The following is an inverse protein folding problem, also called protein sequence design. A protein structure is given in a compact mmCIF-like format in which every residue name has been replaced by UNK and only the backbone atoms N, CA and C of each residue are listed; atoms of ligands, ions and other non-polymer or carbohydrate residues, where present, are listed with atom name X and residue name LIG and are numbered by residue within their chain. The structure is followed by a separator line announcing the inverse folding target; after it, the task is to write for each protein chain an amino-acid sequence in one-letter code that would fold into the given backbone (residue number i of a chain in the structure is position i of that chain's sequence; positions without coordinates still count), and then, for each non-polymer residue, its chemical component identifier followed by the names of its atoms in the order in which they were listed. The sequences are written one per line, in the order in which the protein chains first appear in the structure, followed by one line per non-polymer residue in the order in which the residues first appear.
data_IF_411259390181
#
_entry.id   IF_411259390181
#
_cell.length_a   1.000
_cell.length_b   1.000
_cell.length_c   1.000
_cell.angle_alpha   90.00
_cell.angle_beta   90.00
_cell.angle_gamma   90.00
#
_symmetry.space_group_name_H-M   'P 1'
#
loop_
_entity.id
_entity.type
_entity.pdbx_description
1 polymer ?
#
# COMPACT_ATOMS: atom_id res chain seq x y z
N UNK A 1 19.24 -21.63 -4.72
CA UNK A 1 19.27 -22.25 -3.46
C UNK A 1 20.31 -22.33 -2.71
N UNK A 2 21.17 -22.47 -3.98
CA UNK A 2 23.01 -22.78 -4.02
C UNK A 2 23.64 -21.47 -3.28
N UNK A 3 23.19 -20.08 -3.94
CA UNK A 3 24.00 -19.12 -3.42
C UNK A 3 23.61 -18.85 -1.63
N UNK A 4 22.69 -18.66 -1.54
CA UNK A 4 22.22 -18.74 -0.05
C UNK A 4 23.15 -19.79 0.65
N UNK A 5 22.91 -21.02 0.33
CA UNK A 5 23.83 -22.04 1.11
C UNK A 5 25.08 -21.98 1.27
N UNK A 6 25.60 -21.69 0.54
CA UNK A 6 27.07 -21.18 0.06
C UNK A 6 27.85 -19.92 0.95
N UNK A 7 26.74 -18.78 1.07
CA UNK A 7 26.94 -17.73 2.23
C UNK A 7 26.23 -18.08 3.08
N UNK A 8 25.43 -18.57 3.55
CA UNK A 8 25.06 -19.21 4.84
C UNK A 8 25.86 -20.67 5.54
N UNK A 9 26.45 -21.39 4.76
CA UNK A 9 27.68 -22.26 5.52
C UNK A 9 28.85 -21.38 5.86
N UNK A 10 29.38 -20.21 5.65
CA UNK A 10 30.64 -19.82 6.46
C UNK A 10 29.78 -18.93 8.14
N UNK A 11 28.43 -18.55 7.59
CA UNK A 11 28.03 -18.09 8.93
C UNK A 11 27.61 -18.99 9.87
N UNK A 12 27.37 -20.23 9.34
CA UNK A 12 27.03 -21.47 10.67
C UNK A 12 27.77 -21.84 11.29
N UNK A 13 29.24 -21.72 10.69
CA UNK A 13 30.59 -22.23 11.05
C UNK A 13 30.92 -21.12 12.57
N UNK A 14 29.97 -19.86 12.68
CA UNK A 14 30.24 -19.07 14.06
C UNK A 14 29.22 -19.35 14.98
N UNK A 15 28.05 -20.16 14.74
CA UNK A 15 26.97 -21.10 15.73
C UNK A 15 25.91 -20.27 15.20
N UNK A 16 25.49 -19.23 14.34
CA UNK A 16 24.67 -18.67 14.33
C UNK A 16 23.05 -19.48 13.26
N UNK A 17 22.19 -19.85 13.71
CA UNK A 17 21.18 -20.40 12.74
C UNK A 17 20.84 -19.90 11.82
N UNK A 18 20.44 -20.54 10.62
CA UNK A 18 20.04 -20.12 9.28
C UNK A 18 18.60 -19.04 9.42
N UNK A 19 17.96 -19.92 10.21
CA UNK A 19 16.39 -19.34 10.56
C UNK A 19 16.74 -17.56 11.23
N UNK A 20 17.19 -18.02 12.15
CA UNK A 20 17.76 -16.72 12.71
C UNK A 20 18.33 -15.57 12.01
N UNK A 21 19.46 -16.06 11.15
CA UNK A 21 19.45 -15.18 9.81
C UNK A 21 18.94 -14.59 9.45
N UNK A 22 18.12 -15.63 8.47
CA UNK A 22 16.95 -15.26 7.59
C UNK A 22 15.64 -14.13 8.46
N UNK A 23 15.43 -14.97 9.47
CA UNK A 23 14.35 -13.43 10.69
C UNK A 23 15.34 -12.25 10.51
N UNK A 24 16.47 -11.92 10.75
CA UNK A 24 17.29 -10.95 10.88
C UNK A 24 17.40 -9.98 9.60
N UNK A 25 17.13 -10.68 8.53
CA UNK A 25 17.15 -9.95 6.90
C UNK A 25 15.78 -9.44 6.59
N UNK A 26 14.58 -10.15 7.27
CA UNK A 26 13.83 -10.06 6.89
C UNK A 26 12.95 -8.53 8.08
N UNK A 27 13.32 -8.65 9.17
CA UNK A 27 13.67 -7.46 10.19
C UNK A 27 13.84 -6.47 9.07
N UNK A 28 15.45 -6.57 8.48
CA UNK A 28 16.09 -5.81 7.63
C UNK A 28 15.77 -4.92 6.69
N UNK A 29 14.14 -5.60 6.04
CA UNK A 29 13.66 -5.54 5.05
C UNK A 29 14.72 -5.80 3.83
N UNK A 30 16.18 -6.66 4.34
CA UNK A 30 16.86 -7.52 3.20
C UNK A 30 16.14 -7.98 1.99
N UNK A 31 15.57 -9.21 2.88
CA UNK A 31 14.39 -9.84 2.26
C UNK A 31 12.82 -10.04 2.72
N UNK A 32 11.79 -10.39 1.68
CA UNK A 32 10.57 -10.58 1.96
C UNK A 32 10.02 -11.90 1.89
N UNK A 33 9.97 -12.49 3.08
CA UNK A 33 9.47 -14.05 2.96
C UNK A 33 7.86 -14.03 2.54
N UNK A 34 7.70 -15.52 1.33
CA UNK A 34 6.60 -15.31 0.90
C UNK A 34 6.05 -17.12 1.08
N UNK A 35 4.73 -17.54 1.58
CA UNK A 35 4.56 -18.51 1.91
C UNK A 35 3.41 -18.53 1.06
N UNK A 36 4.00 -19.41 -0.33
CA UNK A 36 2.29 -20.50 -1.14
C UNK A 36 2.46 -21.76 -0.77
N UNK A 37 0.80 -21.72 -0.40
CA UNK A 37 0.61 -23.33 -0.50
C UNK A 37 1.29 -24.23 -1.61
N UNK A 38 1.29 -25.32 -1.02
CA UNK A 38 1.09 -25.96 0.31
C UNK A 38 2.76 -26.23 1.06
N UNK A 39 3.25 -24.95 1.29
CA UNK A 39 3.80 -24.96 2.39
C UNK A 39 5.15 -24.41 2.08
N UNK A 40 5.50 -23.94 0.57
CA UNK A 40 6.76 -23.64 0.18
C UNK A 40 6.77 -22.24 0.64
N UNK A 41 8.27 -22.16 1.23
CA UNK A 41 9.11 -20.22 2.21
C UNK A 41 9.47 -20.07 0.38
N UNK A 42 9.50 -18.74 -0.07
CA UNK A 42 9.92 -18.32 -1.03
C UNK A 42 10.64 -16.88 -0.44
N UNK A 43 11.46 -16.49 -0.97
CA UNK A 43 11.93 -15.68 -0.48
C UNK A 43 12.87 -14.50 -1.62
N UNK A 44 11.95 -13.21 -1.52
CA UNK A 44 12.10 -12.42 -2.77
C UNK A 44 13.41 -11.65 -1.70
N UNK A 45 14.66 -11.14 -2.86
CA UNK A 45 15.64 -10.16 -2.44
C UNK A 45 15.27 -8.66 -3.05
N UNK A 46 14.65 -7.92 -2.92
CA UNK A 46 14.31 -6.76 -3.37
C UNK A 46 15.55 -5.84 -4.02
N UNK A 47 17.13 -5.86 -3.49
CA UNK A 47 17.78 -5.64 -5.30
C UNK A 47 17.83 -6.23 -5.75
N UNK A 48 17.45 -7.44 -6.14
CA UNK A 48 17.34 -7.92 -7.57
C UNK A 48 16.25 -8.11 -8.24
N UNK A 49 15.20 -7.81 -7.76
CA UNK A 49 13.83 -7.35 -8.13
C UNK A 49 13.58 -6.22 -9.60
N UNK A 50 13.44 -6.91 -10.85
CA UNK A 50 13.47 -6.11 -11.80
C UNK A 50 12.34 -5.08 -12.03
N UNK A 51 12.86 -3.59 -12.78
CA UNK A 51 11.65 -3.05 -13.02
C UNK A 51 10.57 -2.83 -13.02
N UNK A 52 9.48 -2.16 -12.85
CA UNK A 52 8.36 -2.48 -13.08
C UNK A 52 7.90 -2.15 -14.57
N UNK A 53 7.49 -2.99 -15.41
CA UNK A 53 6.88 -3.18 -16.61
C UNK A 53 5.96 -1.93 -17.01
N UNK A 54 6.16 -1.42 -18.55
CA UNK A 54 5.71 -0.02 -18.77
C UNK A 54 4.30 -0.01 -18.24
N UNK A 55 3.19 -1.23 -18.38
CA UNK A 55 1.92 -1.10 -18.22
C UNK A 55 1.20 -0.88 -16.87
N UNK A 56 2.54 -1.29 -16.02
CA UNK A 56 2.15 -0.60 -14.50
C UNK A 56 2.33 0.75 -14.20
N UNK A 57 3.32 1.30 -15.04
CA UNK A 57 4.12 2.80 -14.78
C UNK A 57 2.54 3.48 -15.64
N UNK A 58 1.96 2.79 -16.77
CA UNK A 58 0.81 3.88 -17.23
C UNK A 58 -0.29 3.67 -16.10
N UNK A 59 -0.67 2.81 -15.77
CA UNK A 59 -1.34 2.70 -14.72
C UNK A 59 -1.51 3.63 -13.15
N UNK A 60 0.01 3.79 -13.04
CA UNK A 60 0.54 4.62 -11.82
C UNK A 60 0.22 6.06 -12.36
N UNK A 61 -0.21 6.75 -13.64
CA UNK A 61 -0.42 7.89 -14.62
C UNK A 61 -1.51 7.86 -14.54
N UNK A 62 -2.17 7.15 -14.82
CA UNK A 62 -3.60 7.21 -14.72
C UNK A 62 -4.48 7.30 -13.79
N UNK A 63 -5.59 8.19 -14.03
CA UNK A 63 -6.65 8.32 -13.19
C UNK A 63 -7.79 7.70 -13.07
N UNK A 64 -7.23 6.74 -11.68
CA UNK A 64 -8.62 5.35 -11.69
C UNK A 64 -9.49 5.87 -10.60
N UNK A 65 -10.45 5.28 -10.93
CA UNK A 65 -11.46 5.59 -9.99
C UNK A 65 -11.23 3.59 -9.24
N UNK A 66 -11.46 3.87 -7.68
CA UNK A 66 -11.41 4.82 -7.39
C UNK A 66 -10.20 5.92 -6.76
N UNK A 67 -9.80 6.80 -6.22
CA UNK A 67 -9.01 8.32 -6.29
C UNK A 67 -7.56 6.99 -5.54
N UNK A 68 -6.72 7.66 -6.13
CA UNK A 68 -5.44 6.85 -5.27
C UNK A 68 -5.04 7.14 -3.72
N UNK A 69 -4.73 6.64 -2.89
CA UNK A 69 -4.76 6.83 -1.41
C UNK A 69 -3.19 6.81 -1.43
N UNK A 70 -2.23 7.64 -0.56
CA UNK A 70 -0.97 8.17 -0.11
C UNK A 70 -0.59 7.87 1.17
N UNK A 71 0.25 7.17 1.42
CA UNK A 71 0.87 7.21 2.81
C UNK A 71 1.83 7.80 2.84
N UNK A 72 2.12 9.07 3.12
CA UNK A 72 2.87 10.34 3.37
C UNK A 72 3.32 10.47 4.72
N UNK A 73 4.82 10.39 4.62
CA UNK A 73 5.44 10.35 5.85
C UNK A 73 6.56 12.19 5.82
N UNK A 74 6.36 12.50 6.96
CA UNK A 74 6.51 13.45 7.46
C UNK A 74 8.39 13.31 7.44
N UNK A 75 9.06 12.76 7.59
CA UNK A 75 10.60 12.69 7.29
C UNK A 75 10.70 13.39 5.93
N UNK A 76 10.45 13.20 5.22
CA UNK A 76 10.50 13.64 3.68
C UNK A 76 11.08 12.64 3.00
N UNK A 77 10.93 11.44 3.39
CA UNK A 77 11.28 10.02 3.00
C UNK A 77 10.72 8.74 3.06
N UNK A 78 10.30 7.57 3.04
CA UNK A 78 10.09 6.47 2.87
C UNK A 78 11.07 5.96 3.64
N UNK A 79 11.12 5.56 4.79
CA UNK A 79 12.71 4.48 5.35
C UNK A 79 12.58 3.54 4.66
N UNK A 80 13.88 3.02 4.26
CA UNK A 80 14.41 2.55 3.25
C UNK A 80 13.98 1.01 3.52
N UNK A 81 13.85 0.26 4.66
CA UNK A 81 13.55 -1.61 5.17
C UNK A 81 11.75 -1.10 5.30
N UNK A 82 11.01 0.02 5.39
CA UNK A 82 9.57 0.24 5.39
C UNK A 82 8.75 -0.28 4.25
N UNK A 83 8.74 -0.18 3.03
CA UNK A 83 8.16 -0.45 2.23
C UNK A 83 8.57 -2.02 2.18
N UNK A 84 9.65 -2.58 2.35
CA UNK A 84 9.72 -4.32 2.40
C UNK A 84 9.42 -4.85 3.14
N UNK A 85 9.48 -4.35 4.80
CA UNK A 85 8.65 -4.78 5.51
C UNK A 85 6.82 -4.95 5.52
N UNK A 86 6.64 -3.92 4.66
CA UNK A 86 5.18 -3.49 4.52
C UNK A 86 4.63 -4.85 3.65
N UNK A 87 5.24 -4.81 2.61
CA UNK A 87 5.61 -5.96 1.36
C UNK A 87 5.74 -7.37 2.53
N UNK A 88 6.08 -7.49 3.11
CA UNK A 88 6.04 -8.91 3.97
C UNK A 88 4.79 -9.02 5.17
N UNK A 89 4.41 -8.07 5.30
CA UNK A 89 3.15 -7.89 6.07
C UNK A 89 1.73 -7.96 5.16
N UNK A 90 1.68 -7.62 3.40
CA UNK A 90 0.97 -7.99 2.95
C UNK A 90 1.15 -9.26 2.32
N UNK A 91 1.97 -9.90 2.04
CA UNK A 91 2.01 -11.48 1.71
C UNK A 91 1.67 -12.24 2.82
N UNK A 92 1.67 -12.07 3.63
CA UNK A 92 1.48 -12.96 5.02
C UNK A 92 0.00 -12.89 5.20
N UNK A 93 -0.93 -11.64 5.39
CA UNK A 93 -2.33 -11.27 4.54
C UNK A 93 -3.02 -12.30 3.55
N UNK A 94 -1.87 -11.61 2.43
CA UNK A 94 -2.58 -12.05 1.55
C UNK A 94 -2.64 -13.85 1.53
N UNK A 95 -1.77 -14.73 1.86
CA UNK A 95 -1.60 -16.35 2.21
C UNK A 95 -2.86 -16.66 3.36
N UNK A 96 -2.98 -15.57 4.29
CA UNK A 96 -3.81 -15.83 5.13
C UNK A 96 -5.24 -16.01 5.01
N UNK A 97 -5.79 -15.20 3.90
CA UNK A 97 -7.16 -14.71 3.81
C UNK A 97 -7.32 -15.69 2.16
N UNK A 98 -6.09 -16.81 1.90
CA UNK A 98 -6.28 -18.18 0.61
C UNK A 98 -7.07 -17.14 -0.34
N UNK A 99 -5.93 -16.08 -0.93
CA UNK A 99 -6.04 -15.47 -2.35
C UNK A 99 -5.01 -16.55 -3.22
N UNK A 100 -5.43 -17.03 -4.67
CA UNK A 100 -5.12 -18.31 -5.50
C UNK A 100 -3.66 -17.17 -6.23
N UNK A 101 -4.15 -16.19 -6.69
CA UNK A 101 -2.88 -15.71 -7.46
C UNK A 101 -1.74 -15.40 -6.91
N UNK A 102 -0.90 -14.99 -7.79
CA UNK A 102 0.22 -15.22 -7.18
C UNK A 102 0.49 -13.35 -6.98
N UNK A 103 0.83 -12.75 -6.09
CA UNK A 103 1.52 -11.16 -6.21
C UNK A 103 2.86 -11.12 -7.34
N UNK A 104 2.64 -10.13 -7.64
CA UNK A 104 3.92 -9.59 -8.30
C UNK A 104 4.84 -8.34 -7.66
N UNK A 105 6.26 -8.89 -7.75
CA UNK A 105 6.86 -7.78 -6.79
C UNK A 105 7.79 -7.20 -8.06
N UNK A 106 7.92 -6.24 -8.26
CA UNK A 106 9.29 -5.14 -8.66
C UNK A 106 10.14 -4.36 -7.74
N UNK A 107 10.96 -4.02 -8.24
CA UNK A 107 11.31 -2.68 -7.51
C UNK A 107 10.61 -1.37 -7.82
N UNK A 108 10.43 -1.29 -5.85
CA UNK A 108 9.71 -0.13 -5.80
C UNK A 108 8.45 -0.28 -6.30
N UNK A 109 7.80 -1.95 -6.03
CA UNK A 109 6.25 -1.68 -6.65
C UNK A 109 6.06 -2.73 -6.09
N UNK A 110 4.79 -3.17 -5.61
CA UNK A 110 4.12 -4.52 -5.80
C UNK A 110 2.32 -4.91 -6.17
N UNK A 111 2.22 -5.65 -6.67
CA UNK A 111 0.78 -5.62 -7.39
C UNK A 111 0.10 -7.38 -6.81
N UNK A 112 -1.02 -6.74 -6.48
CA UNK A 112 -1.96 -8.19 -5.23
C UNK A 112 -3.01 -7.84 -6.07
N UNK A 113 -4.07 -9.37 -6.01
CA UNK A 113 -5.06 -9.56 -6.65
C UNK A 113 -6.00 -10.33 -5.37
N UNK A 114 -7.21 -9.49 -5.59
CA UNK A 114 -8.13 -9.95 -3.93
C UNK A 114 -9.21 -9.96 -4.41
N UNK A 115 -10.25 -10.64 -4.29
CA UNK A 115 -11.38 -11.04 -4.40
C UNK A 115 -11.46 -12.82 -5.26
N UNK A 116 -12.72 -12.81 -6.05
CA UNK A 116 -12.79 -13.80 -6.81
C UNK A 116 -12.67 -13.38 -8.34
N UNK A 117 -12.82 -14.42 -9.59
CA UNK A 117 -12.79 -14.03 -10.58
C UNK A 117 -14.12 -13.21 -10.74
N UNK A 118 -13.82 -11.95 -11.45
CA UNK A 118 -12.78 -11.30 -11.90
C UNK A 118 -12.54 -10.34 -10.36
N UNK A 119 -10.84 -10.90 -10.13
CA UNK A 119 -10.41 -9.62 -8.60
C UNK A 119 -10.13 -8.42 -9.19
N UNK A 120 -10.06 -7.47 -8.29
CA UNK A 120 -9.85 -6.53 -7.81
C UNK A 120 -8.18 -6.54 -7.97
N UNK A 121 -7.59 -5.50 -8.46
CA UNK A 121 -6.07 -5.40 -8.26
C UNK A 121 -5.68 -4.13 -7.35
N UNK A 122 -4.64 -4.43 -5.97
CA UNK A 122 -4.04 -3.70 -5.33
C UNK A 122 -2.79 -3.07 -5.57
N UNK A 123 -2.32 -2.00 -6.11
CA UNK A 123 -0.80 -1.96 -6.18
C UNK A 123 0.19 -1.16 -5.59
N UNK A 124 0.56 -1.69 -4.62
CA UNK A 124 1.74 -0.27 -3.87
C UNK A 124 2.67 0.04 -4.78
N UNK A 125 3.23 1.18 -4.46
CA UNK A 125 4.22 2.30 -4.98
C UNK A 125 5.00 3.05 -4.20
N UNK A 126 6.44 2.54 -4.11
CA UNK A 126 7.45 3.16 -3.02
C UNK A 126 7.88 4.96 -3.77
N UNK A 127 7.46 5.62 -3.56
CA UNK A 127 8.54 6.80 -3.88
C UNK A 127 8.62 7.39 -2.55
N UNK A 128 10.07 8.34 -3.31
CA UNK A 128 10.57 8.78 -2.33
C UNK A 128 10.28 9.63 -1.10
N UNK A 129 9.10 10.25 -0.71
CA UNK A 129 8.04 10.81 0.46
C UNK A 129 6.75 9.88 0.78
N UNK A 130 6.22 9.39 -0.08
CA UNK A 130 5.39 8.41 -0.04
C UNK A 130 4.96 6.92 -0.53
N UNK A 131 4.19 5.90 0.07
CA UNK A 131 3.43 5.26 -0.83
C UNK A 131 2.40 5.21 -1.36
N UNK A 132 2.51 5.26 -2.70
CA UNK A 132 0.98 5.50 -3.28
C UNK A 132 0.49 4.26 -3.35
N UNK A 133 -0.81 3.74 -3.16
CA UNK A 133 -2.07 3.10 -2.79
C UNK A 133 -2.88 2.93 -4.70
N UNK A 134 -3.15 2.27 -5.06
CA UNK A 134 -3.61 2.09 -6.26
C UNK A 134 -4.92 0.76 -6.22
N UNK A 135 -6.08 1.23 -6.16
CA UNK A 135 -7.06 -0.25 -6.75
C UNK A 135 -7.51 0.11 -7.78
N UNK A 136 -7.58 -1.06 -8.23
CA UNK A 136 -7.63 -1.09 -9.71
C UNK A 136 -9.31 -2.01 -10.25
N UNK A 137 -10.68 -1.28 -10.77
CA UNK A 137 -11.62 -2.81 -10.97
C UNK A 137 -11.05 -3.94 -12.07
N UNK A 138 -11.52 -4.67 -12.35
CA UNK A 138 -11.59 -6.08 -13.19
C UNK A 138 -12.28 -4.79 -14.22
N UNK A 139 -12.05 -5.09 -15.37
CA UNK A 139 -12.74 -4.61 -17.23
C UNK A 139 -13.76 -5.34 -17.10
N UNK A 140 -14.41 -6.26 -16.00
CA UNK A 140 -15.82 -6.85 -16.36
C UNK A 140 -16.21 -6.49 -14.87
N UNK A 141 -17.34 -5.94 -15.24
CA UNK A 141 -18.60 -5.69 -14.22
C UNK A 141 -18.84 -6.25 -12.51
N UNK A 142 -17.57 -5.65 -12.47
CA UNK A 142 -17.61 -5.39 -10.77
C UNK A 142 -18.22 -4.56 -10.29
N UNK A 143 -19.26 -4.99 -9.43
CA UNK A 143 -20.82 -4.09 -8.89
C UNK A 143 -19.43 -2.62 -7.47
N UNK A 144 -20.37 -1.47 -7.97
CA UNK A 144 -19.61 -0.58 -7.06
C UNK A 144 -19.67 -0.90 -5.87
N UNK A 145 -20.73 -1.68 -4.98
CA UNK A 145 -20.44 -2.26 -3.68
C UNK A 145 -19.23 -3.46 -3.71
N UNK A 146 -18.95 -4.59 -4.57
CA UNK A 146 -17.72 -4.95 -4.31
C UNK A 146 -16.32 -3.74 -4.13
N UNK A 147 -16.17 -3.56 -5.31
CA UNK A 147 -15.38 -2.26 -5.05
C UNK A 147 -15.02 -1.69 -4.25
N UNK A 148 -15.82 -0.86 -3.66
CA UNK A 148 -16.34 -0.71 -2.13
C UNK A 148 -15.30 -1.35 -0.86
N UNK A 149 -15.76 -2.70 -0.69
CA UNK A 149 -16.13 -3.48 0.03
C UNK A 149 -14.22 -3.96 0.05
N UNK A 150 -13.76 -4.03 -1.20
CA UNK A 150 -11.86 -4.43 -1.48
C UNK A 150 -11.17 -3.09 -0.91
N UNK A 151 -11.97 -2.06 -1.34
CA UNK A 151 -11.22 -0.58 -1.05
C UNK A 151 -11.06 -0.52 0.34
N UNK A 152 -12.02 -0.93 1.50
CA UNK A 152 -12.11 -0.40 2.60
C UNK A 152 -11.17 -1.93 3.18
N UNK A 153 -11.22 -2.97 3.06
CA UNK A 153 -10.18 -3.99 3.15
C UNK A 153 -9.07 -3.66 3.09
N UNK A 154 -8.52 -3.26 1.94
CA UNK A 154 -7.10 -2.94 1.80
C UNK A 154 -6.44 -1.39 2.38
N UNK A 155 -7.50 -0.84 2.68
CA UNK A 155 -7.29 0.48 3.44
C UNK A 155 -7.11 -0.04 4.47
N UNK A 156 -7.78 -0.33 5.56
CA UNK A 156 -8.16 -1.06 7.07
C UNK A 156 -6.90 -1.70 7.16
N UNK A 157 -6.54 -2.96 6.60
CA UNK A 157 -5.79 -3.65 6.43
C UNK A 157 -3.55 -3.08 5.92
N UNK A 158 -4.04 -1.59 5.37
CA UNK A 158 -2.53 -1.17 5.38
C UNK A 158 -2.24 -0.02 6.62
N UNK A 159 -3.35 0.30 6.98
CA UNK A 159 -3.21 1.65 7.94
C UNK A 159 -2.91 0.69 9.19
N UNK A 160 -3.56 -0.31 9.86
CA UNK A 160 -3.41 -1.26 10.81
C UNK A 160 -1.60 -2.07 10.90
N UNK A 161 -1.35 -2.15 9.38
CA UNK A 161 -0.08 -2.69 8.98
C UNK A 161 0.77 -2.06 9.20
N UNK A 162 1.09 -0.55 8.92
CA UNK A 162 1.74 0.65 9.11
C UNK A 162 2.07 0.84 10.79
N UNK A 163 0.80 0.50 11.34
CA UNK A 163 0.67 0.79 13.06
C UNK A 163 1.26 -0.18 13.36
N UNK A 164 0.88 -1.82 13.27
CA UNK A 164 1.89 -2.60 13.24
C UNK A 164 3.32 -2.34 13.70
N UNK A 165 4.10 -2.20 12.04
CA UNK A 165 5.21 -2.14 12.09
C UNK A 165 6.04 -1.11 12.73
N UNK A 166 4.95 0.07 13.43
CA UNK A 166 5.73 1.28 14.02
C UNK A 166 5.85 0.66 15.59
N UNK A 167 4.57 -0.16 16.13
CA UNK A 167 4.75 -0.33 17.26
C UNK A 167 6.36 -1.84 17.64
N UNK A 168 6.02 -2.43 16.60
CA UNK A 168 6.81 -3.88 16.67
C UNK A 168 8.35 -3.71 16.26
N UNK A 169 8.67 -2.20 15.22
CA UNK A 169 9.86 -2.27 15.06
C UNK A 169 10.88 -1.00 15.54
N UNK A 170 11.69 -1.06 16.18
CA UNK A 170 12.31 -0.42 17.14
C UNK A 170 13.00 1.01 16.25
N UNK A 171 13.11 1.32 14.66
CA UNK A 171 13.65 2.48 14.44
C UNK A 171 12.76 2.78 13.57
N UNK A 172 11.34 1.83 13.67
CA UNK A 172 9.77 2.81 12.72
C UNK A 172 8.99 3.57 14.60
N UNK A 173 9.53 3.07 15.53
CA UNK A 173 8.80 3.71 17.04
C UNK A 173 7.97 4.98 16.54
N UNK A 174 9.24 6.21 15.70
CA UNK A 174 8.88 7.56 16.29
C UNK A 174 8.46 7.71 14.15
N UNK A 175 7.74 6.43 13.58
CA UNK A 175 7.68 6.68 12.33
C UNK A 175 6.12 7.71 12.45
N UNK A 176 6.06 8.78 11.99
CA UNK A 176 4.98 9.95 11.43
C UNK A 176 4.69 9.63 10.41
N UNK A 177 3.44 9.24 9.80
CA UNK A 177 2.75 9.57 8.37
C UNK A 177 1.31 9.96 8.64
N UNK A 178 1.10 10.38 7.17
CA UNK A 178 -0.78 10.70 7.65
C UNK A 178 -0.94 9.50 5.76
N UNK A 179 -2.82 9.61 5.83
CA UNK A 179 -3.28 9.16 5.17
C UNK A 179 -4.11 10.39 3.96
N UNK A 180 -3.42 10.33 2.96
CA UNK A 180 -3.70 11.39 1.84
C UNK A 180 -4.42 11.07 0.63
N UNK A 181 -5.00 12.24 0.10
CA UNK A 181 -5.02 11.75 -1.07
C UNK A 181 -4.32 13.11 -2.25
N UNK A 182 -4.60 12.77 -3.60
CA UNK A 182 -3.71 14.13 -4.51
C UNK A 182 -4.97 15.31 -4.57
N UNK A 183 -4.88 16.41 -4.74
CA UNK A 183 -5.58 17.77 -4.36
C UNK A 183 -6.11 17.79 -6.31
N UNK A 184 -7.12 17.35 -6.39
CA UNK A 184 -7.70 17.12 -7.82
C UNK A 184 -7.40 18.58 -8.63
N UNK A 185 -7.91 19.76 -7.86
CA UNK A 185 -7.49 21.40 -7.90
C UNK A 185 -6.15 21.41 -8.69
N UNK A 186 -5.72 20.96 -8.21
CA UNK A 186 -3.90 21.40 -8.12
C UNK A 186 -3.36 20.03 -9.29
N UNK A 187 -3.94 19.10 -9.34
CA UNK A 187 -3.77 17.54 -10.27
C UNK A 187 -3.94 18.74 -12.10
N UNK A 188 -4.91 19.51 -11.92
CA UNK A 188 -6.12 20.32 -12.96
C UNK A 188 -5.41 21.77 -13.18
N UNK A 189 -3.99 22.23 -12.28
CA UNK A 189 -3.34 23.62 -12.78
C UNK A 189 -3.01 23.72 -14.55
N UNK A 190 -3.17 24.50 -15.44
CA UNK A 190 -2.79 24.64 -16.28
C UNK A 190 -1.53 25.62 -16.45
N UNK A 191 -1.27 25.93 -15.03
CA UNK A 191 0.28 26.80 -15.18
C UNK A 191 1.32 25.50 -14.54
N UNK A 192 2.52 26.11 -15.57
CA UNK A 192 3.75 25.17 -15.91
C UNK A 192 4.04 25.08 -13.66
N UNK A 193 4.73 23.52 -13.35
CA UNK A 193 4.90 23.48 -12.08
C UNK A 193 6.45 24.85 -12.42
N UNK A 194 6.80 24.95 -11.05
CA UNK A 194 7.95 25.80 -11.27
C UNK A 194 9.30 24.88 -11.25
N UNK A 195 9.25 23.75 -11.05
CA UNK A 195 10.02 22.66 -10.85
C UNK A 195 10.38 21.83 -12.20
N UNK A 196 9.30 21.40 -13.05
CA UNK A 196 9.31 20.57 -14.10
C UNK A 196 8.66 21.52 -15.35
N UNK A 197 8.86 22.63 -15.48
CA UNK A 197 8.10 23.33 -16.40
C UNK A 197 6.84 22.93 -16.98
N UNK A 198 6.03 21.48 -16.45
CA UNK A 198 5.01 21.29 -16.82
C UNK A 198 3.13 21.20 -16.85
N UNK A 199 2.72 21.86 -17.65
CA UNK A 199 1.13 21.79 -17.26
C UNK A 199 0.83 20.60 -16.67
N UNK A 200 -0.04 20.26 -15.58
CA UNK A 200 -0.91 19.86 -14.95
C UNK A 200 0.30 18.29 -14.99
N UNK A 201 1.37 18.56 -13.90
CA UNK A 201 2.63 17.95 -13.12
C UNK A 201 2.16 16.85 -12.78
N UNK A 202 2.23 15.68 -12.40
CA UNK A 202 2.17 14.41 -11.80
C UNK A 202 3.65 14.11 -11.54
N UNK A 203 4.76 14.70 -11.19
CA UNK A 203 5.71 14.36 -10.46
C UNK A 203 5.56 14.69 -9.35
N UNK A 204 6.09 13.47 -8.41
CA UNK A 204 6.22 13.48 -7.07
C UNK A 204 6.62 14.41 -5.89
N UNK A 205 7.49 15.35 -6.39
CA UNK A 205 7.65 16.87 -5.61
C UNK A 205 6.63 17.67 -5.89
N UNK A 206 5.56 17.63 -7.12
CA UNK A 206 4.94 18.56 -7.25
C UNK A 206 3.73 18.05 -6.75
N UNK A 207 3.18 17.09 -6.29
CA UNK A 207 2.14 16.98 -5.97
C UNK A 207 1.81 17.37 -4.41
N UNK A 208 0.38 18.26 -4.51
CA UNK A 208 -0.26 18.29 -3.32
C UNK A 208 -0.91 17.56 -2.64
N UNK A 209 -0.61 16.85 -1.32
CA UNK A 209 -1.43 15.87 -0.66
C UNK A 209 -2.16 16.22 0.34
N UNK A 210 -3.47 16.15 0.33
CA UNK A 210 -4.55 16.07 1.48
C UNK A 210 -4.58 15.43 2.31
N UNK A 211 -4.33 15.96 3.94
CA UNK A 211 -4.49 14.74 4.35
C UNK A 211 -6.25 14.47 4.52
N UNK A 212 -6.20 13.30 4.53
CA UNK A 212 -7.59 12.28 5.08
C UNK A 212 -7.75 12.01 6.50
N UNK A 213 -9.39 12.47 6.99
CA UNK A 213 -9.63 11.93 8.39
C UNK A 213 -10.76 11.47 8.18
N UNK A 214 -11.17 10.44 8.83
CA UNK A 214 -12.47 10.16 8.88
C UNK A 214 -13.26 10.19 7.31
N UNK A 215 -12.33 9.67 6.00
CA UNK A 215 -13.26 9.98 4.87
C UNK A 215 -13.34 10.94 4.38
N UNK A 216 -12.64 12.30 5.24
CA UNK A 216 -12.98 13.55 4.62
C UNK A 216 -11.40 14.32 4.32
N UNK A 217 -11.12 14.89 3.24
CA UNK A 217 -10.32 15.36 2.67
C UNK A 217 -9.87 16.77 3.52
N UNK A 218 -8.39 17.16 4.24
CA UNK A 218 -8.86 18.43 4.42
C UNK A 218 -8.62 19.42 3.15
N UNK A 219 -9.06 21.34 3.36
CA UNK A 219 -8.97 21.61 2.51
C UNK A 219 -7.54 21.98 1.89
N UNK A 220 -7.42 22.43 0.77
CA UNK A 220 -6.62 23.38 -0.14
C UNK A 220 -5.77 24.34 0.01
N UNK A 221 -4.50 24.21 0.86
CA UNK A 221 -4.44 25.57 1.43
C UNK A 221 -3.99 25.98 -0.05
N UNK A 222 -3.38 25.76 -1.32
CA UNK A 222 -3.17 26.35 -2.51
C UNK A 222 -4.38 27.33 -3.15
N UNK A 223 -5.40 26.47 -2.95
CA UNK A 223 -6.96 26.91 -3.57
C UNK A 223 -7.72 27.41 -2.96
N UNK A 224 -7.69 27.44 -1.38
CA UNK A 224 -8.47 27.56 -0.26
C UNK A 224 -10.14 27.34 -0.24
N UNK A 225 -9.91 25.76 -1.05
CA UNK A 225 -11.46 25.69 -1.43
C UNK A 225 -11.13 23.34 -0.84
N UNK A 226 -12.66 23.39 -0.48
CA UNK A 226 -12.67 22.05 -0.11
C UNK A 226 -12.64 20.91 -1.40
N UNK A 227 -11.77 20.18 -1.72
CA UNK A 227 -12.38 19.60 -2.88
C UNK A 227 -13.16 18.31 -2.67
N UNK A 228 -14.22 18.32 -4.16
CA UNK A 228 -15.16 17.43 -4.09
C UNK A 228 -14.05 16.04 -4.78
N UNK A 229 -14.45 15.01 -4.12
CA UNK A 229 -13.43 13.69 -4.17
C UNK A 229 -14.33 12.86 -4.56
N UNK A 230 -15.49 12.54 -5.20
CA UNK A 230 -16.33 11.04 -5.07
C UNK A 230 -15.26 9.80 -5.24
N UNK A 231 -14.57 9.61 -5.32
CA UNK A 231 -13.63 8.41 -5.47
C UNK A 231 -13.34 8.24 -4.20
N UNK A 232 -12.91 8.78 -3.34
CA UNK A 232 -12.72 9.29 -1.73
C UNK A 232 -13.34 8.14 -1.10
N UNK A 233 -15.05 8.46 -1.28
CA UNK A 233 -15.99 7.47 -0.60
C UNK A 233 -16.07 6.26 -0.63
N UNK A 234 -15.44 5.42 -2.08
CA UNK A 234 -14.98 4.42 -1.79
C UNK A 234 -13.97 3.55 -1.29
N UNK A 235 -13.59 3.98 -0.27
CA UNK A 235 -12.32 3.84 0.71
C UNK A 235 -13.11 4.11 2.19
N UNK A 236 -14.09 4.50 2.06
CA UNK A 236 -14.55 5.11 3.45
C UNK A 236 -15.77 4.53 3.91
N UNK A 237 -17.09 4.82 2.56
CA UNK A 237 -18.46 4.19 2.88
C UNK A 237 -18.72 3.10 2.51
N UNK A 238 -19.07 2.27 3.28
CA UNK A 238 -20.71 1.45 3.00
C UNK A 238 -21.73 2.22 3.19
N UNK A 239 -21.93 2.29 1.73
CA UNK A 239 -23.91 2.59 2.23
C UNK A 239 -24.62 1.67 2.56
N UNK A 240 -25.50 1.90 3.52
CA UNK A 240 -26.19 0.89 4.35
C UNK A 240 -25.53 -0.15 5.10
N UNK A 241 -25.80 -0.04 6.35
CA UNK A 241 -25.58 -1.19 7.77
C UNK A 241 -24.39 -1.94 8.04
N UNK A 242 -24.41 -2.11 9.22
CA UNK A 242 -23.31 -2.79 9.42
C UNK A 242 -22.98 -3.86 8.97
N UNK A 243 -21.56 -3.97 8.19
CA UNK A 243 -21.11 -5.00 7.75
C UNK A 243 -20.00 -5.86 8.77
N UNK A 244 -20.27 -6.25 9.67
CA UNK A 244 -19.37 -7.31 10.54
C UNK A 244 -18.54 -7.98 8.90
N UNK A 245 -17.60 -7.23 8.74
CA UNK A 245 -16.60 -7.85 7.75
C UNK A 245 -15.76 -9.35 8.32
N UNK A 246 -16.10 -10.37 7.87
CA UNK A 246 -15.56 -11.30 8.71
C UNK A 246 -14.82 -12.16 7.68
N UNK A 247 -13.87 -11.31 7.61
CA UNK A 247 -12.48 -12.35 7.32
C UNK A 247 -12.73 -13.63 8.19
N UNK A 248 -12.26 -14.40 7.62
CA UNK A 248 -12.82 -15.64 8.34
C UNK A 248 -11.05 -15.78 9.40
N UNK A 249 -11.26 -16.06 10.45
CA UNK A 249 -11.00 -15.90 11.94
C UNK A 249 -10.23 -14.27 12.47
N UNK A 250 -10.52 -13.40 11.84
CA UNK A 250 -10.27 -12.23 12.54
C UNK A 250 -11.63 -11.02 12.42
N UNK A 251 -12.09 -11.58 13.08
CA UNK A 251 -13.30 -10.69 13.82
C UNK A 251 -12.67 -8.94 13.43
N UNK A 252 -12.54 -7.69 12.23
CA UNK A 252 -12.74 -6.92 12.16
C UNK A 252 -13.72 -5.96 12.64
N UNK A 253 -14.01 -5.63 13.94
CA UNK A 253 -14.90 -4.77 13.92
C UNK A 253 -14.52 -3.44 13.76
N UNK A 254 -15.29 -3.29 12.54
CA UNK A 254 -15.40 -1.28 12.17
C UNK A 254 -15.94 -0.57 12.63
N UNK A 255 -15.36 0.20 13.21
CA UNK A 255 -16.36 0.86 14.85
C UNK A 255 -17.60 1.87 13.74
N UNK A 256 -18.41 1.83 14.60
CA UNK A 256 -19.85 2.32 14.02
C UNK A 256 -18.89 4.46 14.09
N UNK A 257 -19.13 4.60 13.12
CA UNK A 257 -19.12 6.11 12.77
C UNK A 257 -20.33 6.98 13.65
N UNK A 258 -20.28 7.43 15.42
CA UNK A 258 -20.93 8.20 16.02
C UNK A 258 -21.04 9.56 15.11
N UNK A 259 -22.25 9.65 14.19
CA UNK A 259 -22.81 10.99 14.03
C UNK A 259 -22.63 11.65 14.80
N UNK A 260 -21.76 13.03 14.83
CA UNK A 260 -21.81 13.92 15.59
C UNK A 260 -22.64 15.15 14.83
N UNK A 261 -23.63 15.10 14.69
CA UNK A 261 -24.63 16.05 14.24
C UNK A 261 -25.37 16.70 15.31
N UNK A 262 -25.28 17.17 16.77
CA UNK A 262 -25.69 18.10 17.77
C UNK A 262 -24.91 19.06 18.05
#
# INVERSE_FOLDING_TARGET
MELVDHVFSKYCQQGLNKEDILSMMEQFGLIVKFVTPPTNEKYYVPCQLKTPPKFLCEMILSRSDPCPLYLNFKWGFVPHGLFFQLLSRCTRWYSENGYQENPDFFDGAARFFIGKNPCHQFILLCRKTFIKIILTQPEESASLGETNKAAIIVRTFLEEAVQTLKSEVSWLRNLMWDLCVACPGCLRDEEACSIHERKCCTHEDCLCLLKVKGGIAKHCQKRREMPTLPGLKIWFSLEGNNISVVVDKCLITVPKYISIYD
#
